data_IF_777366371482
#
_entry.id   IF_777366371482
#
_cell.length_a   1.000
_cell.length_b   1.000
_cell.length_c   1.000
_cell.angle_alpha   90.00
_cell.angle_beta   90.00
_cell.angle_gamma   90.00
#
_symmetry.space_group_name_H-M   'P 1'
#
loop_
_entity.id
_entity.type
_entity.pdbx_description
1 polymer ?
#
# COMPACT_ATOMS: atom_id res chain seq x y z
N UNK A 1 46.21 -53.98 -64.38
CA UNK A 1 47.15 -52.89 -63.46
C UNK A 1 45.97 -52.88 -62.19
N UNK A 2 46.70 -53.42 -61.03
CA UNK A 2 47.11 -52.86 -60.18
C UNK A 2 46.31 -52.34 -59.02
N UNK A 3 46.20 -53.40 -57.93
CA UNK A 3 46.19 -53.56 -56.88
C UNK A 3 45.91 -53.43 -55.54
N UNK A 4 45.79 -53.25 -54.64
CA UNK A 4 46.24 -52.86 -52.84
C UNK A 4 45.13 -51.71 -52.41
N UNK A 5 44.68 -52.38 -51.38
CA UNK A 5 44.65 -52.74 -49.79
C UNK A 5 44.42 -51.23 -49.27
N UNK A 6 43.05 -51.69 -47.94
CA UNK A 6 43.44 -52.25 -46.83
C UNK A 6 43.05 -51.17 -45.79
N UNK A 7 41.99 -51.65 -44.91
CA UNK A 7 42.35 -51.39 -43.17
C UNK A 7 41.15 -50.37 -42.61
N UNK A 8 39.98 -50.90 -42.02
CA UNK A 8 39.87 -50.94 -40.96
C UNK A 8 40.23 -49.14 -40.16
N UNK A 9 38.92 -49.13 -39.67
CA UNK A 9 38.86 -47.85 -38.76
C UNK A 9 37.20 -47.93 -38.44
N UNK A 10 37.38 -48.52 -36.78
CA UNK A 10 37.01 -47.99 -35.76
C UNK A 10 35.03 -47.40 -35.36
N UNK A 11 34.40 -48.24 -34.64
CA UNK A 11 33.14 -47.84 -34.39
C UNK A 11 33.25 -46.28 -33.55
N UNK A 12 31.71 -45.69 -34.02
CA UNK A 12 31.60 -44.49 -33.08
C UNK A 12 31.83 -44.41 -31.90
N UNK A 13 32.44 -43.45 -31.26
CA UNK A 13 32.25 -43.50 -30.17
C UNK A 13 30.73 -42.81 -29.55
N UNK A 14 30.12 -43.63 -27.94
CA UNK A 14 29.09 -43.06 -28.10
C UNK A 14 28.50 -41.80 -27.33
N UNK A 15 27.41 -40.83 -28.08
CA UNK A 15 27.13 -39.72 -27.64
C UNK A 15 26.28 -39.89 -26.20
N UNK A 16 26.84 -39.17 -25.37
CA UNK A 16 26.12 -38.59 -23.70
C UNK A 16 24.82 -38.43 -24.32
N UNK A 17 23.77 -38.33 -23.70
CA UNK A 17 21.74 -38.77 -22.92
C UNK A 17 22.28 -36.81 -23.10
N UNK A 18 21.18 -36.25 -23.84
CA UNK A 18 20.71 -35.16 -23.41
C UNK A 18 19.69 -35.08 -22.31
N UNK A 19 20.59 -35.08 -20.85
CA UNK A 19 19.79 -34.39 -20.23
C UNK A 19 18.67 -33.43 -20.09
N UNK A 20 17.57 -33.65 -20.30
CA UNK A 20 16.75 -32.80 -19.88
C UNK A 20 16.89 -31.71 -18.50
N UNK A 21 17.81 -31.03 -18.69
CA UNK A 21 17.92 -29.78 -17.94
C UNK A 21 16.31 -28.52 -18.03
N UNK A 22 15.44 -29.27 -17.67
CA UNK A 22 14.21 -28.66 -16.87
C UNK A 22 14.75 -28.10 -15.18
N UNK A 23 15.24 -27.15 -15.22
CA UNK A 23 15.87 -26.08 -14.03
C UNK A 23 15.21 -24.88 -13.60
N UNK A 24 13.97 -25.22 -13.27
CA UNK A 24 13.69 -24.25 -12.02
C UNK A 24 13.29 -22.81 -12.12
N UNK A 25 11.91 -22.65 -12.55
CA UNK A 25 11.34 -21.47 -12.11
C UNK A 25 10.18 -22.69 -11.36
N UNK A 26 11.00 -23.14 -10.12
CA UNK A 26 9.44 -23.61 -9.10
C UNK A 26 8.75 -22.39 -8.69
N UNK A 27 7.70 -21.98 -9.18
CA UNK A 27 6.71 -21.65 -8.44
C UNK A 27 6.21 -22.51 -7.45
N UNK A 28 6.19 -22.10 -6.13
CA UNK A 28 6.03 -22.95 -4.83
C UNK A 28 4.83 -23.15 -4.95
N UNK A 29 4.22 -23.68 -5.41
CA UNK A 29 2.88 -23.93 -5.05
C UNK A 29 2.06 -24.08 -3.72
N UNK A 30 2.22 -22.23 -3.05
CA UNK A 30 1.78 -22.12 -1.55
C UNK A 30 0.45 -22.75 -1.05
N UNK A 31 0.56 -23.97 -0.55
CA UNK A 31 -0.88 -24.38 0.03
C UNK A 31 -1.17 -24.10 0.44
N UNK A 32 -2.46 -23.40 -0.54
CA UNK A 32 -3.55 -22.50 -0.31
C UNK A 32 -3.85 -20.94 0.08
N UNK A 33 -2.82 -20.59 -1.42
CA UNK A 33 -3.05 -18.69 -0.81
C UNK A 33 -2.48 -18.23 -2.00
N UNK A 34 -2.46 -16.86 -2.03
CA UNK A 34 -0.84 -16.03 -2.78
C UNK A 34 0.05 -15.48 -1.43
N UNK A 35 0.86 -15.23 -2.18
CA UNK A 35 2.09 -15.34 -1.40
C UNK A 35 2.34 -14.29 0.06
N UNK A 36 2.78 -14.14 1.03
CA UNK A 36 2.60 -13.39 1.68
C UNK A 36 3.02 -11.89 1.33
N UNK A 37 4.20 -11.80 0.81
CA UNK A 37 4.35 -10.52 -0.51
C UNK A 37 3.00 -9.70 -0.97
N UNK A 38 1.88 -10.16 -1.10
CA UNK A 38 0.30 -9.72 -1.99
C UNK A 38 0.22 -9.22 -0.51
N UNK A 39 0.01 -9.89 0.85
CA UNK A 39 -0.62 -9.40 2.10
C UNK A 39 0.06 -8.92 3.21
N UNK A 40 1.15 -9.26 3.54
CA UNK A 40 1.66 -8.24 4.21
C UNK A 40 2.67 -7.73 3.72
N UNK A 41 2.63 -7.35 2.35
CA UNK A 41 3.07 -6.59 1.32
C UNK A 41 2.17 -4.85 1.60
N UNK A 42 0.80 -5.12 1.53
CA UNK A 42 -0.01 -4.02 1.97
C UNK A 42 0.67 -3.33 3.12
N UNK A 43 1.43 -3.98 4.52
CA UNK A 43 1.07 -2.83 5.61
C UNK A 43 2.34 -2.42 5.45
N UNK A 44 3.63 -3.11 4.55
CA UNK A 44 4.77 -2.51 4.08
C UNK A 44 4.77 -1.26 3.40
N UNK A 45 4.18 -1.27 2.27
CA UNK A 45 4.06 -0.65 1.20
C UNK A 45 3.51 0.65 1.91
N UNK A 46 2.11 0.55 2.60
CA UNK A 46 1.61 1.65 3.48
C UNK A 46 2.29 1.98 4.81
N UNK A 47 2.99 1.66 5.36
CA UNK A 47 3.67 1.80 6.01
C UNK A 47 5.01 2.96 5.48
N UNK A 48 5.50 2.35 4.15
CA UNK A 48 6.47 3.77 3.64
C UNK A 48 5.97 4.76 3.39
N UNK A 49 4.54 4.50 2.47
CA UNK A 49 3.97 6.00 2.26
C UNK A 49 3.64 6.76 3.47
N UNK A 50 3.02 6.57 4.43
CA UNK A 50 2.49 7.16 5.66
C UNK A 50 3.71 7.68 6.46
N UNK A 51 4.62 7.15 6.46
CA UNK A 51 5.78 7.74 6.71
C UNK A 51 6.74 8.97 6.14
N UNK A 52 6.21 8.79 4.95
CA UNK A 52 6.91 9.88 3.86
C UNK A 52 5.73 11.32 4.36
N UNK A 53 4.44 10.77 4.19
CA UNK A 53 3.45 11.89 4.92
C UNK A 53 3.37 12.52 6.42
N UNK A 54 4.29 11.36 7.67
CA UNK A 54 4.20 11.70 8.68
C UNK A 54 5.53 12.50 8.49
N UNK A 55 6.61 12.62 7.86
CA UNK A 55 7.53 13.14 7.61
C UNK A 55 7.50 14.48 7.40
N UNK A 56 6.88 14.72 6.06
CA UNK A 56 6.83 16.36 5.50
C UNK A 56 5.05 16.89 5.72
N UNK A 57 4.04 16.36 5.79
CA UNK A 57 2.89 16.38 5.89
C UNK A 57 2.73 18.21 6.86
N UNK A 58 3.13 18.04 8.11
CA UNK A 58 3.15 18.68 9.14
C UNK A 58 3.63 20.18 9.06
N UNK A 59 4.84 20.34 8.09
CA UNK A 59 5.33 20.84 7.34
C UNK A 59 4.60 21.75 5.79
N UNK A 60 4.25 21.12 4.93
CA UNK A 60 3.97 21.03 3.89
C UNK A 60 2.34 22.05 4.36
N UNK A 61 1.75 21.53 5.46
CA UNK A 61 0.39 22.02 5.53
C UNK A 61 0.75 23.74 6.02
N UNK A 62 1.63 24.26 7.52
CA UNK A 62 1.91 25.34 7.68
C UNK A 62 2.34 26.07 6.63
N UNK A 63 3.59 25.85 5.33
CA UNK A 63 4.61 26.37 4.58
C UNK A 63 3.11 26.69 3.92
N UNK A 64 2.32 25.59 2.93
CA UNK A 64 1.14 25.89 1.90
C UNK A 64 -0.10 26.19 1.99
N UNK A 65 -0.90 25.60 3.56
CA UNK A 65 -1.95 26.84 3.83
C UNK A 65 -2.63 27.53 3.49
N UNK A 66 -1.68 28.56 3.73
CA UNK A 66 -1.92 30.18 3.85
C UNK A 66 -1.59 30.67 2.08
N UNK A 67 -0.78 30.03 1.30
CA UNK A 67 -1.11 30.42 -0.12
C UNK A 67 -1.94 29.88 -0.90
N UNK A 68 -2.43 28.62 -0.51
CA UNK A 68 -3.47 27.83 -1.23
C UNK A 68 -5.08 28.40 -0.79
N UNK A 69 -5.27 29.32 0.49
CA UNK A 69 -6.18 29.93 0.84
C UNK A 69 -6.04 30.99 0.16
N UNK A 70 -5.01 32.10 -0.44
CA UNK A 70 -5.35 33.05 -1.21
C UNK A 70 -5.62 32.57 -2.67
N UNK A 71 -4.91 31.21 -2.90
CA UNK A 71 -5.13 30.64 -4.73
C UNK A 71 -6.41 30.23 -4.93
N UNK A 72 -7.17 29.58 -3.96
CA UNK A 72 -8.78 29.01 -3.96
C UNK A 72 -10.07 29.73 -3.09
N UNK A 73 -9.90 31.50 -3.17
CA UNK A 73 -10.98 31.83 -2.33
C UNK A 73 -12.27 31.45 -2.32
N UNK A 74 -12.61 30.79 -3.48
CA UNK A 74 -13.73 29.91 -3.19
C UNK A 74 -13.81 28.82 -2.41
N UNK A 75 -13.08 28.34 -1.66
CA UNK A 75 -13.19 27.40 -0.69
C UNK A 75 -13.94 28.11 0.62
N UNK A 76 -14.66 27.17 1.05
CA UNK A 76 -15.31 27.75 2.54
C UNK A 76 -13.85 28.13 3.52
N UNK A 77 -14.51 29.03 4.54
CA UNK A 77 -13.38 29.18 5.42
C UNK A 77 -13.23 28.26 6.50
N UNK A 78 -14.52 27.40 7.02
CA UNK A 78 -14.16 26.40 7.62
C UNK A 78 -12.76 25.34 7.02
N UNK A 79 -13.04 24.92 5.69
CA UNK A 79 -12.03 24.01 4.95
C UNK A 79 -10.46 24.84 5.33
N UNK A 80 -10.54 26.21 5.16
CA UNK A 80 -9.29 26.62 5.64
C UNK A 80 -8.59 26.54 7.05
N UNK A 81 -9.75 26.78 7.84
CA UNK A 81 -8.95 26.51 9.37
C UNK A 81 -9.72 24.84 10.12
N UNK A 82 -10.20 23.99 9.03
CA UNK A 82 -9.95 22.88 9.45
C UNK A 82 -8.47 22.08 8.77
N UNK A 83 -8.19 22.58 7.85
CA UNK A 83 -6.66 22.17 6.95
C UNK A 83 -5.50 22.98 8.54
N UNK A 84 -5.87 23.97 8.63
CA UNK A 84 -4.94 24.57 9.70
C UNK A 84 -4.89 24.31 11.22
N UNK A 85 -5.84 24.32 12.06
CA UNK A 85 -6.13 22.97 12.68
C UNK A 85 -5.30 21.29 13.08
N UNK A 86 -4.80 21.21 11.94
CA UNK A 86 -3.71 19.76 12.14
C UNK A 86 -2.62 19.81 13.30
N UNK A 87 -3.09 18.96 14.15
CA UNK A 87 -1.93 19.63 15.64
C UNK A 87 -1.39 17.71 15.10
N UNK A 88 0.30 17.81 14.98
CA UNK A 88 1.18 16.98 14.66
C UNK A 88 1.62 15.72 15.35
N UNK A 89 1.11 15.90 16.74
CA UNK A 89 0.52 14.67 17.41
C UNK A 89 -0.70 13.73 17.42
N UNK A 90 -1.77 14.85 16.87
CA UNK A 90 -2.92 14.04 16.84
C UNK A 90 -3.15 13.37 15.17
N UNK A 91 -2.27 13.61 14.03
CA UNK A 91 -2.23 13.23 12.92
C UNK A 91 -1.26 11.64 13.57
N UNK A 92 -0.04 11.89 14.11
CA UNK A 92 0.50 10.93 14.14
C UNK A 92 -0.04 9.81 14.96
N UNK A 93 -1.03 9.95 15.97
CA UNK A 93 -1.64 9.14 16.78
C UNK A 93 -2.67 8.63 15.84
N UNK A 94 -3.08 9.22 15.13
CA UNK A 94 -4.57 8.56 13.69
C UNK A 94 -3.33 7.94 12.89
N UNK A 95 -2.48 8.33 12.63
CA UNK A 95 -1.44 7.18 11.72
C UNK A 95 -1.17 5.54 12.47
N UNK A 96 -1.18 6.16 14.21
CA UNK A 96 -0.82 4.87 14.43
C UNK A 96 -1.97 3.77 14.90
N UNK A 97 -3.22 4.49 14.37
CA UNK A 97 -4.92 3.20 15.07
C UNK A 97 -4.82 3.03 13.37
N UNK A 98 -4.55 3.37 12.50
CA UNK A 98 -4.27 3.48 11.13
C UNK A 98 -3.86 1.87 10.90
N UNK A 99 -2.43 2.13 11.00
CA UNK A 99 -1.39 1.24 10.92
C UNK A 99 -2.22 -0.37 11.68
N UNK A 100 -2.79 0.31 12.99
CA UNK A 100 -3.20 -1.48 13.38
C UNK A 100 -4.41 -1.97 12.87
N UNK A 101 -5.34 -0.53 11.70
CA UNK A 101 -6.39 -1.38 10.87
C UNK A 101 -5.36 -1.89 9.65
N UNK A 102 -4.40 -1.52 8.93
CA UNK A 102 -4.15 -1.88 8.14
C UNK A 102 -3.13 -3.30 7.96
N UNK A 103 -2.42 -3.05 9.57
CA UNK A 103 -2.18 -4.52 9.69
C UNK A 103 -3.16 -5.41 10.13
N UNK A 104 -4.12 -5.24 10.73
CA UNK A 104 -5.40 -6.24 10.50
C UNK A 104 -5.81 -6.68 9.01
N UNK A 105 -5.92 -6.16 8.79
CA UNK A 105 -6.11 -6.39 6.97
C UNK A 105 -5.40 -7.14 6.66
N UNK A 106 -3.83 -6.72 6.11
CA UNK A 106 -3.13 -7.76 5.74
C UNK A 106 -3.05 -8.97 6.30
N UNK A 107 -2.95 -9.37 7.79
CA UNK A 107 -2.96 -10.22 8.69
C UNK A 107 -4.30 -11.31 8.01
N UNK A 108 -5.55 -10.60 7.86
CA UNK A 108 -6.68 -11.12 7.76
C UNK A 108 -6.15 -11.65 6.00
N UNK A 109 -5.89 -10.71 5.34
CA UNK A 109 -5.36 -11.36 3.83
C UNK A 109 -4.42 -12.60 3.70
N UNK A 110 -3.81 -12.65 4.99
CA UNK A 110 -2.84 -13.73 4.79
C UNK A 110 -3.59 -15.10 5.27
N UNK A 111 -3.98 -14.88 6.31
CA UNK A 111 -4.84 -16.23 6.92
C UNK A 111 -5.86 -16.73 6.00
N UNK A 112 -6.54 -15.68 5.09
CA UNK A 112 -7.34 -16.03 4.02
C UNK A 112 -6.73 -16.68 2.84
N UNK A 113 -5.57 -16.64 2.65
CA UNK A 113 -4.77 -16.89 1.73
C UNK A 113 -5.27 -15.40 0.70
N UNK A 114 -5.55 -14.23 0.85
CA UNK A 114 -6.28 -13.38 0.12
C UNK A 114 -7.54 -13.24 -0.69
N UNK A 115 -8.38 -14.14 -0.15
CA UNK A 115 -9.91 -13.93 0.51
C UNK A 115 -10.39 -12.97 0.97
N UNK A 116 -9.45 -12.24 1.91
CA UNK A 116 -10.34 -11.99 3.00
C UNK A 116 -11.32 -10.50 2.41
N UNK A 117 -11.99 -10.05 2.39
CA UNK A 117 -12.69 -9.13 2.52
C UNK A 117 -13.07 -7.35 2.52
N UNK A 118 -11.77 -7.44 3.92
CA UNK A 118 -11.62 -6.54 4.76
C UNK A 118 -10.14 -6.38 4.21
N UNK A 119 -9.36 -7.41 3.72
CA UNK A 119 -7.71 -7.16 2.79
C UNK A 119 -8.27 -6.73 1.92
N UNK A 120 -8.61 -7.15 0.80
CA UNK A 120 -8.95 -6.77 -0.55
C UNK A 120 -9.79 -5.13 -0.40
N UNK A 121 -10.50 -4.70 0.30
CA UNK A 121 -11.50 -3.42 0.33
C UNK A 121 -10.09 -2.58 0.59
N UNK A 122 -9.03 -2.98 1.36
CA UNK A 122 -8.33 -2.08 2.39
C UNK A 122 -7.42 -2.30 0.89
N UNK A 123 -6.72 -2.61 0.39
CA UNK A 123 -5.95 -2.78 -0.33
C UNK A 123 -6.56 -1.47 -2.14
N UNK A 124 -7.87 -1.77 -2.04
CA UNK A 124 -8.37 -0.83 -2.69
C UNK A 124 -8.38 0.50 -2.43
N UNK A 125 -8.10 0.61 -1.18
CA UNK A 125 -8.44 2.00 -0.46
C UNK A 125 -7.31 2.63 -0.60
N UNK A 126 -5.68 1.46 -0.79
CA UNK A 126 -4.93 2.34 -0.34
C UNK A 126 -4.55 2.97 -1.87
N UNK A 127 -4.85 1.68 -3.24
CA UNK A 127 -4.81 2.32 -4.09
C UNK A 127 -5.52 3.90 -4.84
N UNK A 128 -7.01 3.86 -4.12
CA UNK A 128 -7.38 5.50 -4.01
C UNK A 128 -6.77 6.44 -3.66
N UNK A 129 -6.56 6.58 -2.55
CA UNK A 129 -5.59 6.80 -1.59
C UNK A 129 -4.63 7.99 -2.40
N UNK A 130 -3.62 6.56 -2.92
CA UNK A 130 -2.45 7.44 -3.64
C UNK A 130 -3.20 8.41 -4.83
N UNK A 131 -4.46 7.66 -5.47
CA UNK A 131 -4.64 8.78 -6.78
C UNK A 131 -5.26 9.71 -6.09
N UNK A 132 -6.13 9.86 -5.31
CA UNK A 132 -6.39 11.42 -4.48
C UNK A 132 -5.04 12.45 -4.21
N UNK A 133 -4.03 11.49 -3.32
CA UNK A 133 -2.92 12.42 -3.40
C UNK A 133 -2.33 12.86 -5.05
N UNK A 134 -2.67 12.04 -5.84
CA UNK A 134 -1.89 12.67 -7.52
C UNK A 134 -3.19 13.93 -7.71
N UNK A 135 -4.35 13.72 -7.24
CA UNK A 135 -5.41 14.63 -7.61
C UNK A 135 -5.23 16.00 -6.56
N UNK A 136 -4.70 15.81 -5.81
CA UNK A 136 -4.18 17.15 -4.96
C UNK A 136 -3.00 18.05 -5.34
N UNK A 137 -2.15 16.84 -5.73
CA UNK A 137 -0.59 17.36 -6.55
C UNK A 137 -1.09 18.07 -7.69
N UNK A 138 -1.70 17.74 -8.75
CA UNK A 138 -2.39 18.12 -9.95
C UNK A 138 -3.21 19.06 -9.32
N UNK A 139 -4.00 19.48 -8.96
CA UNK A 139 -4.87 20.48 -8.16
C UNK A 139 -3.98 21.73 -7.48
N UNK A 140 -3.01 21.59 -6.91
CA UNK A 140 -1.91 22.73 -6.59
C UNK A 140 -1.57 22.90 -7.35
N UNK A 141 -1.03 22.00 -8.32
CA UNK A 141 0.34 22.13 -9.42
C UNK A 141 1.85 22.10 -9.09
N UNK A 142 1.38 21.29 -8.06
CA UNK A 142 2.57 20.86 -7.44
C UNK A 142 3.04 19.21 -6.22
N UNK A 143 4.27 19.77 -5.98
CA UNK A 143 4.11 18.09 -4.87
C UNK A 143 3.41 18.83 -3.45
N UNK A 144 3.18 17.91 -3.57
CA UNK A 144 1.97 17.19 -2.04
C UNK A 144 2.23 16.04 -1.35
N UNK A 145 3.11 16.25 0.15
CA UNK A 145 3.39 14.96 0.55
C UNK A 145 2.59 13.65 0.15
N UNK A 146 2.76 12.42 0.15
CA UNK A 146 1.97 11.86 -0.73
C UNK A 146 2.37 11.15 -2.40
N UNK A 147 2.37 12.50 -2.73
CA UNK A 147 2.73 12.23 -4.37
C UNK A 147 3.88 11.91 -5.22
N UNK A 148 4.82 11.72 -4.72
CA UNK A 148 5.98 11.17 -4.79
C UNK A 148 5.52 9.68 -4.54
N UNK A 149 5.53 9.31 -3.67
CA UNK A 149 5.49 7.58 -3.42
C UNK A 149 4.02 6.98 -4.28
N UNK A 150 3.30 8.35 -4.55
CA UNK A 150 1.65 7.54 -4.54
C UNK A 150 2.14 6.43 -6.35
N UNK A 151 3.09 7.27 -7.33
CA UNK A 151 3.09 6.73 -8.49
C UNK A 151 4.31 5.82 -8.16
N UNK A 152 4.94 5.54 -7.42
CA UNK A 152 6.47 4.76 -7.45
C UNK A 152 6.01 3.41 -6.70
N UNK A 153 5.04 3.88 -5.38
CA UNK A 153 4.70 2.46 -4.58
C UNK A 153 3.70 2.24 -4.24
N UNK A 154 2.29 3.17 -3.85
CA UNK A 154 1.17 2.72 -4.30
C UNK A 154 0.27 2.47 -5.03
N UNK A 155 0.38 2.78 -5.92
CA UNK A 155 -0.59 2.36 -7.70
C UNK A 155 0.11 0.92 -8.04
N UNK A 156 1.93 1.00 -8.15
CA UNK A 156 2.14 -0.09 -8.75
C UNK A 156 2.24 -1.62 -7.72
N UNK A 157 2.06 -1.21 -6.20
CA UNK A 157 2.11 -2.52 -5.54
C UNK A 157 0.67 -2.99 -5.36
N UNK A 158 -0.31 -2.19 -5.66
CA UNK A 158 -1.66 -2.01 -5.53
C UNK A 158 -2.26 -3.24 -7.10
N UNK A 159 -1.58 -2.39 -8.17
CA UNK A 159 -1.88 -3.01 -9.35
C UNK A 159 -1.54 -4.14 -9.54
N UNK A 160 -0.07 -4.79 -8.97
CA UNK A 160 0.83 -6.17 -9.07
C UNK A 160 -0.21 -6.74 -7.66
N UNK A 161 -1.02 -6.51 -6.55
CA UNK A 161 -1.32 -7.68 -5.68
C UNK A 161 -2.68 -8.00 -6.27
N UNK A 162 -3.15 -7.22 -6.70
CA UNK A 162 -4.76 -7.38 -7.64
C UNK A 162 -4.46 -8.35 -8.43
N UNK A 163 -3.61 -8.07 -9.66
CA UNK A 163 -3.07 -8.95 -10.46
C UNK A 163 -2.96 -10.80 -9.72
N UNK A 164 -2.24 -10.23 -8.79
CA UNK A 164 -1.84 -11.75 -7.86
C UNK A 164 -2.71 -12.48 -7.59
N UNK A 165 -3.56 -11.83 -6.98
CA UNK A 165 -5.21 -12.33 -6.49
C UNK A 165 -6.04 -12.38 -7.70
N UNK A 166 -6.13 -12.19 -8.94
CA UNK A 166 -6.61 -12.32 -9.84
C UNK A 166 -6.50 -13.74 -10.50
N UNK A 167 -4.74 -13.59 -10.54
CA UNK A 167 -3.95 -14.97 -11.22
C UNK A 167 -4.75 -16.46 -10.18
N UNK A 168 -5.19 -16.06 -9.07
CA UNK A 168 -5.15 -17.27 -8.19
C UNK A 168 -6.75 -17.35 -7.94
N UNK A 169 -7.65 -16.53 -8.93
CA UNK A 169 -9.00 -16.69 -8.97
C UNK A 169 -9.46 -16.25 -7.23
N UNK A 170 -9.02 -15.49 -6.68
CA UNK A 170 -9.61 -15.08 -5.19
C UNK A 170 -9.56 -13.52 -5.54
N UNK A 171 -9.75 -12.97 -6.35
CA UNK A 171 -9.83 -11.54 -6.64
C UNK A 171 -11.37 -11.20 -6.94
N UNK A 172 -11.94 -10.57 -5.62
CA UNK A 172 -13.15 -9.79 -5.67
C UNK A 172 -13.73 -8.98 -6.81
N UNK A 173 -15.00 -9.74 -7.64
CA UNK A 173 -15.54 -8.26 -8.40
C UNK A 173 -15.64 -6.92 -7.80
N UNK A 174 -14.98 -6.15 -8.54
CA UNK A 174 -15.52 -4.45 -8.42
C UNK A 174 -17.07 -4.76 -8.59
N UNK A 175 -17.60 -3.83 -7.72
CA UNK A 175 -19.00 -3.69 -8.32
C UNK A 175 -19.40 -2.06 -7.60
N UNK A 176 -19.83 -0.81 -7.75
CA UNK A 176 -20.51 0.04 -7.50
C UNK A 176 -20.33 0.00 -6.25
N UNK A 177 -21.49 -0.57 -5.68
CA UNK A 177 -22.26 -0.81 -4.46
C UNK A 177 -20.99 -1.07 -3.02
N UNK A 178 -20.17 -2.11 -3.90
CA UNK A 178 -18.58 -2.30 -3.27
C UNK A 178 -17.51 -1.50 -3.16
N UNK A 179 -17.49 -0.41 -4.02
CA UNK A 179 -16.45 0.42 -4.58
C UNK A 179 -17.24 2.00 -3.00
N UNK A 180 -18.25 2.16 -3.22
CA UNK A 180 -19.27 2.87 -2.71
C UNK A 180 -18.90 2.33 -1.04
N UNK A 181 -19.46 1.32 -0.54
CA UNK A 181 -19.02 0.72 0.80
C UNK A 181 -17.60 0.58 0.86
N UNK A 182 -16.68 0.62 0.13
CA UNK A 182 -15.50 0.55 0.52
C UNK A 182 -14.37 2.01 0.76
N UNK A 183 -14.98 3.07 -0.05
CA UNK A 183 -15.17 4.42 0.47
C UNK A 183 -15.32 4.95 1.11
N UNK A 184 -16.94 4.68 1.87
CA UNK A 184 -17.54 4.62 2.91
C UNK A 184 -16.30 3.95 4.59
N UNK A 185 -15.74 2.96 4.16
CA UNK A 185 -15.53 2.76 5.45
C UNK A 185 -14.08 3.11 5.71
N UNK A 186 -13.18 3.39 4.20
CA UNK A 186 -12.38 4.04 4.74
C UNK A 186 -12.30 5.49 5.13
N UNK A 187 -13.33 5.95 4.73
CA UNK A 187 -13.97 7.60 5.22
C UNK A 187 -14.43 7.61 6.87
N UNK A 188 -15.22 6.38 7.71
CA UNK A 188 -15.75 6.07 8.78
C UNK A 188 -13.87 5.84 9.44
N UNK A 189 -12.85 4.81 8.78
CA UNK A 189 -11.81 4.53 9.29
C UNK A 189 -11.04 5.83 9.50
N UNK A 190 -11.08 6.35 8.77
CA UNK A 190 -9.96 8.15 8.71
C UNK A 190 -11.21 8.68 10.12
N UNK A 191 -12.57 8.74 10.04
CA UNK A 191 -12.95 9.86 11.16
C UNK A 191 -12.77 8.69 12.31
N UNK A 192 -12.60 7.37 12.92
CA UNK A 192 -12.78 7.19 13.96
C UNK A 192 -11.50 7.10 14.28
N UNK A 193 -10.18 6.71 13.52
CA UNK A 193 -8.35 7.21 13.84
C UNK A 193 -8.59 8.88 14.35
N UNK A 194 -8.79 9.42 13.72
CA UNK A 194 -9.07 11.08 14.21
C UNK A 194 -9.51 10.91 15.99
N UNK A 195 -10.97 10.50 15.84
CA UNK A 195 -11.68 10.83 16.61
C UNK A 195 -10.79 9.92 18.40
N UNK A 196 -10.29 8.81 18.18
CA UNK A 196 -9.75 8.28 19.07
C UNK A 196 -8.29 9.07 19.30
N UNK A 197 -7.37 9.09 18.17
CA UNK A 197 -6.12 10.22 18.56
C UNK A 197 -6.48 11.10 19.51
N UNK A 198 -7.63 12.53 19.05
CA UNK A 198 -8.17 12.77 20.05
C UNK A 198 -8.15 12.70 21.82
N UNK A 199 -9.01 11.65 21.60
CA UNK A 199 -9.44 11.18 23.14
C UNK A 199 -8.02 10.55 23.80
N UNK A 200 -7.26 10.34 23.02
CA UNK A 200 -6.11 9.15 23.58
C UNK A 200 -5.08 10.68 24.47
N UNK A 201 -4.92 11.73 23.40
CA UNK A 201 -3.47 13.03 23.67
C UNK A 201 -5.07 13.39 24.51
N UNK A 202 -6.08 13.70 24.49
CA UNK A 202 -6.87 14.86 25.75
C UNK A 202 -6.63 14.32 27.07
N UNK A 203 -6.87 12.52 27.28
CA UNK A 203 -6.37 11.79 28.55
C UNK A 203 -4.83 12.53 28.75
N UNK A 204 -3.90 12.03 27.84
CA UNK A 204 -2.63 12.22 28.37
C UNK A 204 -2.58 13.79 28.91
N UNK A 205 -3.28 14.76 28.18
CA UNK A 205 -3.12 15.90 29.26
C UNK A 205 -3.41 16.48 30.33
N UNK A 206 -4.61 15.67 30.63
CA UNK A 206 -5.28 15.48 31.43
C UNK A 206 -4.17 15.06 32.91
N UNK A 207 -3.92 14.00 32.10
CA UNK A 207 -3.43 13.35 33.75
C UNK A 207 -1.63 14.19 33.40
N UNK A 208 -1.05 14.98 32.94
CA UNK A 208 0.18 15.48 33.03
C UNK A 208 -0.32 16.66 33.92
N UNK A 209 -1.33 17.33 34.05
CA UNK A 209 -1.58 18.76 34.41
C UNK A 209 -2.35 18.29 35.96
N UNK A 210 -2.58 17.10 35.84
CA UNK A 210 -2.94 16.29 37.77
C UNK A 210 -1.44 16.58 38.40
N UNK A 211 -0.37 15.38 37.67
CA UNK A 211 0.68 15.50 38.63
C UNK A 211 1.31 16.25 39.08
N UNK A 212 1.16 18.00 37.84
CA UNK A 212 1.62 19.26 38.52
C UNK A 212 1.26 19.74 39.65
N UNK A 213 0.13 19.53 39.78
CA UNK A 213 -0.60 20.14 41.26
C UNK A 213 -0.90 19.26 42.42
N UNK A 214 -0.20 17.96 42.65
CA UNK A 214 -0.09 17.05 43.88
C UNK A 214 1.61 17.24 44.01
#
# INVERSE_FOLDING_TARGET
>A
MTTFVKRLSGPPAAAPAAGSASCAGSASSVPYGVSPAVTLGLFAAWALHDAEEVAFGPRWIRENVPVLRRRFPQLPESVWEFMGSFDDREFRAAVGVMAVIVAGAAVSGQRSGGRSAFFQSTLDGFGLHGLLHLAQAAAVRGYTPGSATSPVLVLPFTLWARGRLRRAGVLRPLSVRGAVAGAAAAGAATVVSHTVARILIGRGRRAKRGSVRG
#
